data_IF_904318800807
#
_entry.id   IF_904318800807
#
_cell.length_a   1.000
_cell.length_b   1.000
_cell.length_c   1.000
_cell.angle_alpha   90.00
_cell.angle_beta   90.00
_cell.angle_gamma   90.00
#
_symmetry.space_group_name_H-M   'P 1'
#
loop_
_entity.id
_entity.type
_entity.pdbx_description
1 polymer ?
#
# COMPACT_ATOMS: atom_id res chain seq x y z
N UNK A 1 -1.01 5.58 -24.91
CA UNK A 1 -0.11 6.13 -23.55
C UNK A 1 -0.66 5.33 -22.47
N UNK A 2 0.60 5.05 -21.47
CA UNK A 2 -0.30 4.61 -20.49
C UNK A 2 -0.51 5.68 -19.44
N UNK A 3 -1.23 6.12 -18.51
CA UNK A 3 -1.27 7.47 -17.48
C UNK A 3 -0.79 6.87 -16.24
N UNK A 4 0.24 7.46 -15.29
CA UNK A 4 0.31 7.25 -14.11
C UNK A 4 -1.08 7.79 -12.98
N UNK A 5 -1.84 6.50 -12.93
CA UNK A 5 -3.07 6.97 -11.48
C UNK A 5 -2.80 7.68 -10.72
N UNK A 6 -2.24 6.79 -9.99
CA UNK A 6 -1.48 7.33 -8.74
C UNK A 6 0.48 6.97 -8.36
N UNK A 7 0.67 7.96 -7.72
CA UNK A 7 2.36 7.21 -6.92
C UNK A 7 2.44 6.92 -5.68
N UNK A 8 2.52 5.41 -5.63
CA UNK A 8 2.30 4.60 -4.66
C UNK A 8 3.66 5.24 -3.60
N UNK A 9 2.99 6.13 -2.20
CA UNK A 9 4.03 6.70 -1.50
C UNK A 9 4.48 5.37 -0.34
N UNK A 10 6.08 6.10 0.04
CA UNK A 10 7.30 4.89 0.05
C UNK A 10 7.82 4.29 -1.29
N UNK A 11 7.29 4.28 -1.98
CA UNK A 11 8.00 3.42 -3.40
C UNK A 11 8.35 4.27 -3.90
N UNK A 12 9.96 3.58 -4.90
CA UNK A 12 11.25 4.37 -5.67
C UNK A 12 10.48 5.26 -6.14
N UNK A 13 9.36 5.68 -6.97
CA UNK A 13 8.82 7.07 -8.18
C UNK A 13 8.53 7.76 -6.82
N UNK A 14 7.69 7.62 -5.82
CA UNK A 14 7.83 8.77 -4.22
C UNK A 14 8.68 9.00 -3.60
N UNK A 15 9.92 8.53 -3.36
CA UNK A 15 11.27 8.80 -2.90
C UNK A 15 12.03 9.17 -4.68
N UNK A 16 11.96 9.24 -5.54
CA UNK A 16 12.56 9.84 -6.17
C UNK A 16 11.81 11.55 -6.78
N UNK A 17 10.48 10.91 -6.61
CA UNK A 17 9.73 12.57 -6.52
C UNK A 17 9.52 13.29 -8.20
N UNK A 18 9.77 12.90 -9.04
CA UNK A 18 9.88 13.10 -10.33
C UNK A 18 8.85 12.84 -11.43
N UNK A 19 8.29 11.24 -10.61
CA UNK A 19 7.32 11.42 -11.17
C UNK A 19 5.74 11.90 -10.53
N UNK A 20 4.24 12.04 -11.26
CA UNK A 20 3.21 12.60 -10.63
C UNK A 20 2.42 11.68 -11.42
N UNK A 21 0.88 12.04 -10.73
CA UNK A 21 0.20 11.36 -11.55
C UNK A 21 -0.62 12.18 -12.48
N UNK A 22 -0.74 11.16 -13.23
CA UNK A 22 -1.14 12.44 -14.45
C UNK A 22 -0.03 12.14 -15.41
N UNK A 23 0.89 11.92 -15.22
CA UNK A 23 2.09 11.52 -16.24
C UNK A 23 1.66 10.64 -17.07
N UNK A 24 2.58 10.73 -18.36
CA UNK A 24 2.29 9.77 -19.46
C UNK A 24 3.58 9.02 -19.93
N UNK A 25 3.34 7.61 -19.68
CA UNK A 25 4.79 6.73 -20.00
C UNK A 25 4.94 6.53 -21.54
N UNK A 26 5.58 6.98 -22.08
CA UNK A 26 5.89 6.80 -23.60
C UNK A 26 6.83 5.74 -23.74
N UNK A 27 8.26 5.54 -22.98
CA UNK A 27 9.21 4.89 -23.10
C UNK A 27 9.56 3.60 -21.73
N UNK A 28 10.34 2.48 -22.33
CA UNK A 28 11.00 1.76 -21.05
C UNK A 28 11.78 1.16 -21.49
N UNK A 29 12.72 1.28 -20.51
CA UNK A 29 14.01 0.70 -21.09
C UNK A 29 14.55 -0.04 -19.96
N UNK A 30 15.21 -0.91 -20.06
CA UNK A 30 16.12 -1.98 -19.18
C UNK A 30 17.51 -1.41 -18.34
N UNK A 31 17.68 -1.09 -17.06
CA UNK A 31 19.19 -0.52 -16.57
C UNK A 31 19.27 0.63 -16.85
N UNK A 32 20.22 1.49 -16.46
CA UNK A 32 20.64 2.88 -16.30
C UNK A 32 21.06 3.30 -18.23
N UNK A 33 21.41 2.36 -18.97
CA UNK A 33 22.11 2.64 -19.96
C UNK A 33 21.04 2.18 -21.25
N UNK A 34 19.78 1.40 -20.59
CA UNK A 34 19.37 0.47 -21.78
C UNK A 34 18.49 1.39 -23.01
N UNK A 35 18.22 0.88 -24.12
CA UNK A 35 17.95 1.56 -24.85
C UNK A 35 15.98 1.51 -24.79
N UNK A 36 15.60 2.55 -24.67
CA UNK A 36 14.27 2.91 -24.46
C UNK A 36 13.26 2.86 -25.76
N UNK A 37 12.62 1.53 -25.44
CA UNK A 37 11.18 0.62 -26.11
C UNK A 37 10.23 2.17 -26.36
N UNK A 38 9.47 2.18 -27.22
CA UNK A 38 8.37 3.19 -27.36
C UNK A 38 7.41 2.11 -27.02
N UNK A 39 6.42 2.32 -26.03
CA UNK A 39 5.51 2.00 -25.55
C UNK A 39 3.89 2.42 -25.96
N UNK A 40 4.10 3.28 -26.56
CA UNK A 40 2.75 4.47 -27.13
C UNK A 40 1.85 3.16 -27.93
N UNK A 41 0.92 2.94 -27.70
CA UNK A 41 -0.51 1.84 -28.29
C UNK A 41 -0.23 0.57 -27.73
N UNK A 42 0.92 0.04 -26.78
CA UNK A 42 0.71 -0.91 -26.24
C UNK A 42 -0.76 -1.06 -25.82
N UNK A 43 -0.29 -2.59 -25.16
CA UNK A 43 -1.32 -3.12 -24.20
C UNK A 43 -1.07 -2.65 -22.15
N UNK A 44 -1.40 -2.15 -21.79
CA UNK A 44 -0.61 -1.77 -19.92
C UNK A 44 -0.50 -3.06 -19.37
N UNK A 45 -0.87 -3.95 -19.73
CA UNK A 45 -0.21 -5.41 -19.07
C UNK A 45 1.43 -5.75 -19.63
N UNK A 46 1.22 -5.51 -20.73
CA UNK A 46 2.81 -5.53 -21.47
C UNK A 46 3.84 -4.55 -20.96
N UNK A 47 3.07 -3.09 -20.55
CA UNK A 47 3.83 -2.24 -20.51
C UNK A 47 4.03 -2.46 -18.77
N UNK A 48 3.32 -2.29 -17.87
CA UNK A 48 3.57 -3.13 -16.19
C UNK A 48 4.59 -3.72 -16.31
N UNK A 49 4.35 -5.20 -17.37
CA UNK A 49 5.52 -6.20 -17.62
C UNK A 49 6.80 -6.17 -17.04
N UNK A 50 6.88 -4.66 -18.41
CA UNK A 50 7.66 -4.18 -18.74
C UNK A 50 9.02 -3.21 -17.51
N UNK A 51 7.66 -3.05 -17.34
CA UNK A 51 8.39 -1.61 -15.76
C UNK A 51 8.61 -2.82 -14.40
N UNK A 52 8.02 -3.33 -14.37
CA UNK A 52 8.31 -4.41 -13.32
C UNK A 52 9.34 -5.29 -13.48
N UNK A 53 10.42 -5.86 -12.24
CA UNK A 53 11.00 -6.86 -12.74
C UNK A 53 12.18 -6.37 -11.07
N UNK A 54 12.90 -7.60 -10.66
CA UNK A 54 13.83 -7.89 -9.77
C UNK A 54 14.14 -6.84 -8.32
N UNK A 55 14.35 -7.37 -7.33
CA UNK A 55 14.53 -5.91 -6.50
C UNK A 55 15.84 -5.44 -6.88
N UNK A 56 16.51 -4.39 -6.78
CA UNK A 56 17.43 -3.78 -7.33
C UNK A 56 17.81 -3.44 -8.29
N UNK A 57 17.03 -4.08 -9.59
CA UNK A 57 17.61 -3.79 -10.92
C UNK A 57 17.11 -2.16 -11.44
N UNK A 58 17.45 -1.52 -12.53
CA UNK A 58 17.09 -0.49 -12.16
C UNK A 58 15.99 -0.43 -14.14
N UNK A 59 15.06 0.86 -14.41
CA UNK A 59 14.05 0.43 -15.04
C UNK A 59 14.59 2.20 -15.61
N UNK A 60 14.67 2.43 -16.62
CA UNK A 60 14.51 4.07 -17.18
C UNK A 60 13.31 4.09 -17.98
N UNK A 61 12.80 5.34 -17.79
CA UNK A 61 10.82 5.37 -17.78
C UNK A 61 11.11 6.65 -18.81
N UNK A 62 10.76 6.70 -20.13
CA UNK A 62 10.56 8.20 -20.47
C UNK A 62 9.08 8.63 -20.77
N UNK A 63 8.37 9.64 -20.07
CA UNK A 63 7.06 10.08 -19.91
C UNK A 63 7.41 11.53 -20.40
N UNK A 64 5.87 12.13 -20.80
CA UNK A 64 5.10 13.81 -20.61
C UNK A 64 4.71 14.11 -19.62
N UNK A 65 4.96 14.84 -19.10
CA UNK A 65 4.64 15.54 -17.73
C UNK A 65 2.81 15.40 -18.04
N UNK A 66 1.99 15.76 -16.99
CA UNK A 66 0.74 15.74 -17.40
C UNK A 66 0.14 17.34 -17.75
N UNK A 67 1.17 18.89 -17.44
CA UNK A 67 1.32 19.94 -17.84
C UNK A 67 1.56 19.94 -19.13
N UNK A 68 2.35 19.21 -20.08
CA UNK A 68 2.62 18.97 -21.36
C UNK A 68 1.55 18.86 -22.42
N UNK A 69 0.40 18.54 -21.78
CA UNK A 69 -0.34 17.98 -22.68
C UNK A 69 0.32 16.49 -23.60
N UNK A 70 -0.26 16.10 -24.98
CA UNK A 70 -0.16 15.23 -25.28
C UNK A 70 0.78 14.95 -25.91
N UNK A 71 1.41 16.24 -26.86
CA UNK A 71 2.80 16.59 -27.28
C UNK A 71 3.73 17.06 -26.80
N UNK A 72 3.69 16.99 -25.46
CA UNK A 72 4.76 17.67 -24.08
C UNK A 72 6.18 17.38 -24.39
N UNK A 73 7.18 17.85 -23.86
CA UNK A 73 8.45 17.41 -23.95
C UNK A 73 8.86 16.02 -23.08
N UNK A 74 9.03 15.15 -23.78
CA UNK A 74 9.98 13.57 -23.16
C UNK A 74 10.83 13.98 -22.10
N UNK A 75 10.46 13.75 -21.10
CA UNK A 75 11.26 13.91 -20.14
C UNK A 75 11.77 12.19 -19.65
N UNK A 76 12.92 11.64 -18.73
CA UNK A 76 13.54 10.33 -18.48
C UNK A 76 13.98 10.31 -17.13
N UNK A 77 13.49 9.50 -16.52
CA UNK A 77 13.75 8.93 -15.20
C UNK A 77 14.31 7.96 -14.76
N UNK A 78 15.41 7.14 -13.88
CA UNK A 78 15.86 6.10 -13.98
C UNK A 78 15.31 5.70 -12.43
N UNK A 79 14.54 4.95 -12.41
CA UNK A 79 14.46 4.07 -10.81
C UNK A 79 14.84 2.97 -10.67
N UNK A 80 15.66 2.58 -9.36
CA UNK A 80 16.03 1.19 -9.25
C UNK A 80 14.50 0.89 -8.15
N UNK A 81 14.22 -0.38 -8.65
CA UNK A 81 13.59 -1.30 -8.18
C UNK A 81 13.47 -1.82 -6.90
N UNK A 82 12.49 -1.52 -5.76
CA UNK A 82 12.34 -2.19 -5.11
C UNK A 82 11.02 -2.82 -4.39
N UNK A 83 11.24 -3.65 -3.60
CA UNK A 83 9.66 -4.15 -2.84
C UNK A 83 9.11 -2.86 -2.30
N UNK A 84 8.20 -2.05 -3.18
CA UNK A 84 6.96 -1.33 -2.49
C UNK A 84 6.53 -1.69 -0.86
N UNK A 85 7.16 -1.03 0.07
CA UNK A 85 6.20 -1.54 1.31
C UNK A 85 5.17 -0.36 1.20
N UNK A 86 3.92 -1.39 1.30
CA UNK A 86 2.60 -0.01 1.08
C UNK A 86 2.88 0.38 3.02
N UNK A 87 3.65 0.81 3.10
CA UNK A 87 3.45 1.58 4.48
C UNK A 87 2.22 2.78 4.75
N UNK A 88 1.83 3.16 3.78
CA UNK A 88 0.55 4.01 3.58
C UNK A 88 -0.59 3.01 3.90
N UNK A 89 -0.54 1.50 3.30
CA UNK A 89 -1.73 0.84 3.30
C UNK A 89 -1.67 -0.06 4.56
N UNK A 90 -0.62 -0.08 5.84
CA UNK A 90 -0.16 -0.66 6.70
C UNK A 90 -1.55 -0.03 7.75
N UNK A 91 -1.90 -0.85 8.43
CA UNK A 91 -2.41 -0.93 9.97
C UNK A 91 -2.26 0.62 10.72
N UNK A 92 -2.82 1.87 11.03
CA UNK A 92 -2.17 2.32 11.66
C UNK A 92 -3.10 3.19 12.99
N UNK A 93 -2.45 2.85 13.96
CA UNK A 93 -3.16 2.76 15.31
C UNK A 93 -3.26 4.74 15.63
N UNK A 94 -4.04 5.11 16.81
CA UNK A 94 -4.07 6.05 17.03
C UNK A 94 -4.95 5.94 18.79
N UNK A 95 -4.85 6.86 19.50
CA UNK A 95 -5.49 7.06 20.75
C UNK A 95 -6.62 8.37 20.98
N UNK A 96 -7.46 8.19 20.95
CA UNK A 96 -8.47 9.69 21.60
C UNK A 96 -8.85 9.61 22.97
N UNK A 97 -9.03 10.48 23.86
CA UNK A 97 -9.53 10.35 24.88
C UNK A 97 -11.10 11.49 24.67
N UNK A 98 -12.09 11.03 25.11
CA UNK A 98 -13.35 10.85 24.90
C UNK A 98 -13.44 11.45 26.71
N UNK A 99 -13.02 13.13 26.71
CA UNK A 99 -13.59 13.83 27.86
C UNK A 99 -14.50 13.14 28.33
N UNK A 100 -14.81 13.38 30.24
CA UNK A 100 -15.75 13.21 31.15
C UNK A 100 -17.08 14.25 31.12
N UNK A 101 -18.18 13.56 30.84
CA UNK A 101 -19.63 14.14 31.01
C UNK A 101 -20.63 13.52 31.66
N UNK A 102 -21.25 14.89 32.67
CA UNK A 102 -22.08 14.19 33.85
C UNK A 102 -21.95 12.90 34.37
N UNK A 103 -22.24 12.19 34.45
CA UNK A 103 -22.00 10.74 35.22
C UNK A 103 -20.89 9.73 34.71
N UNK A 104 -20.72 10.28 33.43
CA UNK A 104 -19.82 9.33 32.47
C UNK A 104 -18.55 9.46 32.54
N UNK A 105 -17.46 8.83 32.98
CA UNK A 105 -16.13 9.33 32.84
C UNK A 105 -15.23 8.98 31.96
N UNK A 106 -14.19 10.14 31.79
CA UNK A 106 -13.23 9.83 30.80
C UNK A 106 -13.06 8.77 30.28
N UNK A 107 -12.74 8.53 28.79
CA UNK A 107 -12.65 7.15 28.34
C UNK A 107 -11.41 7.53 27.13
N UNK A 108 -10.50 6.60 27.09
CA UNK A 108 -9.62 6.24 26.06
C UNK A 108 -9.36 5.20 24.93
N UNK A 109 -9.90 5.84 23.61
CA UNK A 109 -10.29 4.85 22.78
C UNK A 109 -9.30 4.65 21.84
N UNK A 110 -8.91 3.51 21.47
CA UNK A 110 -7.65 3.31 20.21
C UNK A 110 -8.74 2.80 19.58
N UNK A 111 -8.11 3.61 17.96
CA UNK A 111 -8.73 3.87 16.38
C UNK A 111 -7.86 2.73 15.82
N UNK A 112 -8.20 1.97 14.91
CA UNK A 112 -7.09 1.22 14.06
C UNK A 112 -7.82 1.87 12.79
N UNK A 113 -6.98 2.27 12.00
CA UNK A 113 -7.26 2.53 10.57
C UNK A 113 -7.09 1.70 9.76
N UNK A 114 -7.55 0.76 8.57
CA UNK A 114 -7.39 -0.35 8.11
C UNK A 114 -7.50 -0.41 6.55
N UNK A 115 -6.58 0.27 5.94
CA UNK A 115 -7.24 0.53 4.11
C UNK A 115 -7.24 -0.53 3.70
N UNK A 116 -7.18 -1.96 3.95
CA UNK A 116 -7.02 -3.39 2.73
C UNK A 116 -6.34 -3.82 4.18
N UNK A 117 -7.00 -5.13 3.31
CA UNK A 117 -6.70 -6.69 4.16
C UNK A 117 -5.28 -7.42 3.19
N UNK A 118 -4.29 -6.77 3.95
CA UNK A 118 -2.42 -7.33 3.02
C UNK A 118 -2.18 -8.17 3.52
N UNK A 119 -1.16 -8.85 2.44
CA UNK A 119 -0.38 -10.10 3.28
C UNK A 119 0.88 -10.15 2.09
N UNK A 120 1.78 -10.34 2.42
CA UNK A 120 3.04 -10.86 2.14
C UNK A 120 3.17 -12.06 2.23
N UNK A 121 2.68 -12.83 0.90
CA UNK A 121 2.40 -14.12 0.30
C UNK A 121 3.60 -14.77 0.13
N UNK A 122 4.70 -13.98 -0.39
CA UNK A 122 6.12 -14.55 -0.53
C UNK A 122 6.66 -14.58 0.81
N UNK A 123 6.47 -13.59 1.67
CA UNK A 123 7.24 -13.62 2.50
C UNK A 123 6.69 -14.65 3.51
N UNK A 124 5.38 -15.05 3.49
CA UNK A 124 5.27 -16.32 4.45
C UNK A 124 5.15 -17.16 3.88
N UNK A 125 5.84 -17.67 2.53
CA UNK A 125 6.68 -19.11 2.06
C UNK A 125 7.93 -18.94 2.61
N UNK A 126 8.13 -17.50 2.35
CA UNK A 126 10.00 -18.06 2.72
C UNK A 126 10.16 -17.95 4.44
N UNK A 127 9.73 -17.29 5.30
CA UNK A 127 9.37 -16.75 6.46
C UNK A 127 8.83 -17.75 6.90
N UNK A 128 7.90 -18.47 6.47
CA UNK A 128 6.71 -18.96 7.90
C UNK A 128 5.77 -17.96 9.00
N UNK A 129 6.01 -18.19 9.59
CA UNK A 129 4.82 -16.77 10.54
C UNK A 129 5.68 -15.17 10.76
N UNK A 130 6.86 -14.90 9.80
CA UNK A 130 7.50 -13.46 10.19
C UNK A 130 7.39 -12.93 9.39
N UNK A 131 6.29 -12.34 8.23
CA UNK A 131 5.75 -11.88 7.11
C UNK A 131 4.54 -10.46 7.49
N UNK A 132 4.83 -9.49 6.64
CA UNK A 132 3.61 -8.40 6.64
C UNK A 132 2.67 -9.26 6.22
N UNK A 133 1.87 -8.61 7.39
CA UNK A 133 -0.08 -8.82 6.79
C UNK A 133 -1.11 -7.90 8.34
N UNK A 134 -2.26 -7.91 7.56
CA UNK A 134 -2.85 -6.55 8.21
C UNK A 134 -3.44 -7.68 9.64
N UNK A 135 -3.77 -8.94 10.46
CA UNK A 135 -3.26 -9.60 11.14
C UNK A 135 -2.51 -9.30 11.95
N UNK A 136 -1.27 -9.40 11.34
CA UNK A 136 0.01 -9.39 12.61
C UNK A 136 0.18 -7.87 13.06
N UNK A 137 -0.20 -7.00 11.89
CA UNK A 137 -0.03 -5.36 12.57
C UNK A 137 -1.09 -5.05 13.35
N UNK A 138 -2.30 -5.18 12.99
CA UNK A 138 -3.34 -5.55 13.93
C UNK A 138 -3.47 -5.61 15.36
N UNK A 139 -2.73 -7.06 15.85
CA UNK A 139 -2.41 -7.68 16.58
C UNK A 139 -1.17 -7.02 17.32
N UNK A 140 -0.21 -6.52 16.81
CA UNK A 140 0.61 -5.65 17.46
C UNK A 140 -0.07 -4.43 18.30
N UNK A 141 -0.58 -3.34 17.41
CA UNK A 141 -1.65 -2.21 17.50
C UNK A 141 -2.41 -2.67 18.72
N UNK A 142 -3.07 -3.75 19.03
CA UNK A 142 -3.99 -4.44 20.29
C UNK A 142 -3.08 -4.53 21.55
N UNK A 143 -1.93 -4.93 21.01
CA UNK A 143 -1.35 -5.33 22.10
C UNK A 143 -0.46 -3.83 22.91
N UNK A 144 -0.26 -3.04 21.91
CA UNK A 144 0.22 -1.88 22.28
C UNK A 144 -1.02 -0.79 23.08
N UNK A 145 -2.47 -0.87 22.69
CA UNK A 145 -3.36 -0.42 23.07
C UNK A 145 -4.13 -1.00 24.54
N UNK A 146 -3.58 -2.23 24.16
CA UNK A 146 -3.58 -2.86 25.75
C UNK A 146 -2.74 -2.65 26.93
N UNK A 147 -1.75 -2.08 26.20
CA UNK A 147 -0.93 -1.37 27.45
C UNK A 147 -0.73 -0.17 27.61
N UNK A 148 -1.44 0.79 26.87
CA UNK A 148 -1.93 1.93 27.34
C UNK A 148 -3.34 2.13 28.14
N UNK A 149 -4.14 0.90 28.11
CA UNK A 149 -4.69 0.49 29.36
C UNK A 149 -6.23 1.68 28.09
N UNK A 150 -6.60 1.07 27.07
CA UNK A 150 -7.90 1.91 26.12
C UNK A 150 -8.82 1.10 27.09
N UNK A 151 -9.98 1.92 27.27
CA UNK A 151 -11.38 1.37 27.43
C UNK A 151 -11.87 0.97 26.01
N UNK A 152 -11.21 0.78 24.81
CA UNK A 152 -12.48 0.01 23.84
C UNK A 152 -11.52 0.54 22.74
N UNK A 153 -11.55 -0.10 21.31
CA UNK A 153 -11.09 -0.29 20.13
C UNK A 153 -12.08 -0.14 19.16
N UNK A 154 -11.89 0.91 18.06
CA UNK A 154 -12.54 0.78 16.64
C UNK A 154 -12.00 0.77 15.92
N UNK A 155 -12.27 -0.60 14.83
CA UNK A 155 -11.77 -0.68 13.42
C UNK A 155 -12.50 0.49 12.35
N UNK A 156 -11.37 0.89 12.16
CA UNK A 156 -11.80 2.17 11.28
C UNK A 156 -11.45 1.51 9.50
N UNK A 157 -12.66 1.12 8.77
CA UNK A 157 -12.57 0.00 7.70
C UNK A 157 -12.91 1.34 6.41
N UNK A 158 -13.40 2.52 6.86
CA UNK A 158 -13.77 3.43 5.69
C UNK A 158 -13.22 4.09 4.75
N UNK A 159 -13.15 3.11 3.61
CA UNK A 159 -12.54 3.40 2.68
C UNK A 159 -11.45 2.48 2.41
N UNK A 160 -11.85 0.81 2.99
CA UNK A 160 -10.88 -0.54 2.61
C UNK A 160 -11.46 -0.87 1.46
N UNK A 161 -10.47 -0.90 0.94
CA UNK A 161 -10.72 -1.42 -1.02
C UNK A 161 -10.58 -2.83 -0.55
N UNK A 162 -11.01 -3.81 0.10
CA UNK A 162 -10.82 -5.09 0.41
C UNK A 162 -9.58 -5.70 0.72
N UNK A 163 -9.00 -6.70 -0.01
CA UNK A 163 -7.78 -7.69 0.35
C UNK A 163 -8.29 -8.90 0.10
N UNK A 164 -7.23 -9.72 1.50
CA UNK A 164 -7.26 -11.02 1.08
C UNK A 164 -8.29 -11.82 2.05
N UNK A 165 -9.44 -12.58 1.47
CA UNK A 165 -9.77 -13.13 2.40
C UNK A 165 -9.71 -13.97 3.89
N UNK A 166 -8.60 -14.59 3.73
CA UNK A 166 -7.87 -15.75 4.85
C UNK A 166 -7.31 -14.12 5.90
N UNK A 167 -6.70 -13.05 5.96
CA UNK A 167 -6.49 -12.06 6.34
C UNK A 167 -7.80 -11.49 7.06
N UNK A 168 -8.72 -11.58 6.39
CA UNK A 168 -9.90 -10.98 6.83
C UNK A 168 -10.47 -11.68 8.11
N UNK A 169 -10.72 -13.55 8.18
CA UNK A 169 -11.19 -14.00 8.42
C UNK A 169 -10.10 -14.20 9.87
N UNK A 170 -8.65 -14.21 10.17
CA UNK A 170 -7.88 -14.25 11.04
C UNK A 170 -7.97 -12.80 11.74
N UNK A 171 -7.94 -11.80 11.07
CA UNK A 171 -8.04 -10.25 11.69
C UNK A 171 -9.66 -10.57 12.89
N UNK A 172 -11.05 -11.25 12.08
CA UNK A 172 -12.19 -11.45 12.82
C UNK A 172 -11.89 -12.34 14.10
N UNK A 173 -10.92 -12.92 14.06
CA UNK A 173 -10.15 -14.04 15.34
C UNK A 173 -9.42 -13.38 16.34
N UNK A 174 -9.18 -12.01 16.33
CA UNK A 174 -8.91 -11.01 17.19
C UNK A 174 -9.95 -10.98 18.25
N UNK A 175 -10.87 -10.23 17.44
CA UNK A 175 -12.34 -9.78 18.01
C UNK A 175 -13.29 -11.08 18.90
N UNK A 176 -13.08 -12.09 18.08
CA UNK A 176 -14.39 -13.05 18.28
C UNK A 176 -13.92 -14.76 18.50
N UNK A 177 -14.58 -15.52 19.75
CA UNK A 177 -13.06 -16.13 19.66
C UNK A 177 -13.94 -17.73 18.84
N UNK A 178 -15.33 -17.35 18.89
CA UNK A 178 -16.18 -18.57 17.44
C UNK A 178 -17.02 -18.23 17.16
N UNK A 179 -17.18 -18.58 15.56
CA UNK A 179 -18.46 -18.35 15.17
C UNK A 179 -18.19 -18.52 13.46
N UNK A 180 -19.50 -18.57 13.01
CA UNK A 180 -19.07 -18.18 10.81
C UNK A 180 -18.33 -16.74 10.94
N UNK A 181 -17.67 -16.60 10.09
CA UNK A 181 -17.10 -15.40 9.37
C UNK A 181 -17.61 -14.69 7.91
N UNK A 182 -17.39 -16.01 7.64
CA UNK A 182 -17.59 -15.59 5.87
C UNK A 182 -19.29 -17.05 5.44
N UNK A 183 -19.72 -16.68 4.52
CA UNK A 183 -20.70 -17.75 4.28
C UNK A 183 -20.34 -17.99 2.59
N UNK A 184 -19.94 -18.79 2.16
CA UNK A 184 -20.67 -18.50 0.28
C UNK A 184 -21.48 -19.26 0.08
#
# INVERSE_FOLDING_TARGET
MVVIREVIAGGPASLDGTLKAGDRIVGVGQGKSGVVEDVVGWRIDDVVARIRGDKGTQVKLEYIPAEGGIDGEHRSVTLTRARVQLAEQAAKGKTYTIPAKGDTPERLIGVIELPTFYQDFEGRRRNGNDYTSATRDVSRLLGEFKAKGVDGVVMDLRNNGGGSLDEAVQLSGLFIDQGPVVQQ
#
